data_IF_025585959077
#
_entry.id   IF_025585959077
#
_cell.length_a   1.000
_cell.length_b   1.000
_cell.length_c   1.000
_cell.angle_alpha   90.00
_cell.angle_beta   90.00
_cell.angle_gamma   90.00
#
_symmetry.space_group_name_H-M   'P 1'
#
loop_
_entity.id
_entity.type
_entity.pdbx_description
1 polymer ?
#
# COMPACT_ATOMS: atom_id res chain seq x y z
N UNK A 1 -21.03 -15.67 2.78
CA UNK A 1 -21.04 -15.14 1.68
C UNK A 1 -19.34 -15.06 1.34
N UNK A 2 -19.03 -15.40 0.64
CA UNK A 2 -17.45 -15.38 -0.17
C UNK A 2 -16.79 -14.34 -0.34
N UNK A 3 -16.09 -14.02 0.16
CA UNK A 3 -15.09 -12.40 0.08
C UNK A 3 -14.26 -12.71 -0.94
N UNK A 4 -15.03 -11.82 -2.41
CA UNK A 4 -14.50 -12.05 -3.74
C UNK A 4 -13.10 -11.38 -3.39
N UNK A 5 -12.17 -12.48 -3.98
CA UNK A 5 -11.35 -11.97 -4.88
C UNK A 5 -10.49 -10.97 -5.45
N UNK A 6 -10.20 -9.69 -5.21
CA UNK A 6 -10.42 -8.34 -5.81
C UNK A 6 -8.92 -8.11 -5.79
N UNK A 7 -8.07 -8.81 -6.87
CA UNK A 7 -6.87 -8.84 -7.10
C UNK A 7 -6.56 -7.42 -7.51
N UNK A 8 -5.14 -6.67 -6.99
CA UNK A 8 -4.91 -5.79 -7.80
C UNK A 8 -5.54 -4.15 -7.14
N UNK A 9 -6.42 -4.32 -6.09
CA UNK A 9 -7.14 -3.87 -5.40
C UNK A 9 -6.10 -2.55 -4.76
N UNK A 10 -6.10 -1.39 -5.57
CA UNK A 10 -5.04 -0.18 -4.97
C UNK A 10 -5.63 0.51 -3.25
N UNK A 11 -4.83 0.26 -2.48
CA UNK A 11 -5.27 0.59 -1.01
C UNK A 11 -6.13 1.82 -1.09
N UNK A 12 -6.17 3.20 -1.49
CA UNK A 12 -7.07 4.20 -1.49
C UNK A 12 -8.65 3.43 -1.46
N UNK A 13 -8.39 2.41 -2.81
CA UNK A 13 -9.59 2.47 -3.36
C UNK A 13 -10.60 1.56 -2.22
N UNK A 14 -9.82 0.23 -1.38
CA UNK A 14 -10.10 -0.54 -0.37
C UNK A 14 -10.39 0.43 0.46
N UNK A 15 -9.86 1.38 1.24
CA UNK A 15 -10.56 2.28 2.09
C UNK A 15 -11.46 3.31 2.03
N UNK A 16 -12.44 3.65 0.55
CA UNK A 16 -13.02 3.55 0.30
C UNK A 16 -14.05 2.60 0.19
N UNK A 17 -13.87 1.86 -0.15
CA UNK A 17 -15.10 0.63 0.38
C UNK A 17 -15.02 0.25 1.48
N UNK A 18 -14.04 -0.04 2.34
CA UNK A 18 -14.12 0.10 3.99
C UNK A 18 -15.07 1.15 4.74
N UNK A 19 -15.04 2.67 4.29
CA UNK A 19 -15.54 3.50 4.68
C UNK A 19 -17.07 3.73 4.15
N UNK A 20 -16.97 3.41 2.63
CA UNK A 20 -18.83 2.99 2.14
C UNK A 20 -19.16 2.12 3.20
N UNK A 21 -18.63 0.77 3.26
CA UNK A 21 -19.72 -0.48 3.98
C UNK A 21 -19.55 -0.59 5.21
N UNK A 22 -19.64 0.59 5.87
CA UNK A 22 -19.46 0.78 7.43
C UNK A 22 -20.40 1.44 8.15
N UNK A 23 -20.61 1.44 9.49
CA UNK A 23 -20.75 2.03 10.17
C UNK A 23 -19.53 3.41 10.79
N UNK A 24 -18.61 3.25 9.97
CA UNK A 24 -17.72 4.36 9.75
C UNK A 24 -17.97 5.53 9.27
N UNK A 25 -18.76 5.85 8.29
CA UNK A 25 -19.08 6.85 7.74
C UNK A 25 -20.13 7.74 8.49
N UNK A 26 -20.61 7.37 9.78
CA UNK A 26 -21.59 7.33 11.26
C UNK A 26 -20.25 8.36 12.17
N UNK A 27 -19.14 7.38 12.29
CA UNK A 27 -18.50 7.82 13.25
C UNK A 27 -17.24 8.72 13.07
N UNK A 28 -16.98 9.13 11.90
CA UNK A 28 -15.82 10.35 11.25
C UNK A 28 -16.15 10.88 10.56
N UNK A 29 -16.10 12.48 10.69
CA UNK A 29 -16.72 13.70 10.04
C UNK A 29 -16.24 13.39 8.52
N UNK A 30 -14.96 12.66 8.09
CA UNK A 30 -15.06 12.86 6.59
C UNK A 30 -13.93 11.57 6.31
N UNK A 31 -13.91 11.19 5.57
CA UNK A 31 -13.05 9.78 4.59
C UNK A 31 -11.34 10.08 4.92
N UNK A 32 -11.00 11.45 4.94
CA UNK A 32 -9.42 11.61 5.91
C UNK A 32 -9.42 11.58 7.12
N UNK A 33 -10.69 11.97 7.58
CA UNK A 33 -10.46 11.23 9.22
C UNK A 33 -10.22 9.58 9.58
N UNK A 34 -11.23 9.32 8.65
CA UNK A 34 -11.06 7.88 8.76
C UNK A 34 -9.60 7.41 8.32
N UNK A 35 -9.63 7.76 7.08
CA UNK A 35 -7.99 6.85 7.22
C UNK A 35 -6.85 7.46 7.88
N UNK A 36 -6.71 8.36 8.13
CA UNK A 36 -5.99 8.49 9.24
C UNK A 36 -6.07 7.79 10.93
N UNK A 37 -7.40 7.70 11.11
CA UNK A 37 -7.72 6.59 12.06
C UNK A 37 -7.04 4.92 11.74
N UNK A 38 -7.52 5.04 10.77
CA UNK A 38 -7.36 3.59 10.08
C UNK A 38 -5.97 3.46 9.80
N UNK A 39 -4.83 4.08 9.36
CA UNK A 39 -3.46 3.94 9.67
C UNK A 39 -2.81 3.90 10.58
N UNK A 40 -3.57 3.63 11.88
CA UNK A 40 -2.42 3.42 13.21
C UNK A 40 -3.07 2.12 13.63
N UNK A 41 -4.24 1.07 12.56
CA UNK A 41 -4.34 -0.22 12.98
C UNK A 41 -3.45 -1.21 12.48
N UNK A 42 -2.89 -1.96 13.57
CA UNK A 42 -2.32 -2.92 13.20
C UNK A 42 -2.55 -3.71 12.19
N UNK A 43 -3.85 -3.96 12.21
CA UNK A 43 -4.74 -5.17 11.15
C UNK A 43 -5.06 -4.88 9.63
N UNK A 44 -5.05 -3.28 9.45
CA UNK A 44 -5.91 -2.70 8.41
C UNK A 44 -5.01 -3.45 7.01
N UNK A 45 -3.39 -3.68 6.71
CA UNK A 45 -2.64 -3.87 6.07
C UNK A 45 -2.99 -5.23 5.62
N UNK A 46 -3.20 -6.22 6.36
CA UNK A 46 -2.89 -7.32 7.06
C UNK A 46 -4.75 -7.80 6.03
N UNK A 47 -5.49 -6.85 6.20
CA UNK A 47 -7.29 -7.31 5.40
C UNK A 47 -7.21 -6.72 3.64
N UNK A 48 -5.92 -5.99 3.68
CA UNK A 48 -5.96 -5.21 2.51
C UNK A 48 -5.17 -6.52 1.34
N UNK A 49 -4.08 -6.49 2.36
CA UNK A 49 -3.20 -8.09 1.26
C UNK A 49 -3.56 -9.28 1.30
N UNK A 50 -4.75 -9.38 2.49
CA UNK A 50 -5.85 -10.84 1.60
C UNK A 50 -6.56 -10.98 0.78
N UNK A 51 -7.30 -9.00 0.72
CA UNK A 51 -7.95 -9.26 -0.88
C UNK A 51 -7.42 -9.19 -1.83
N UNK A 52 -6.47 -8.86 -2.07
CA UNK A 52 -5.46 -9.18 -2.93
C UNK A 52 -4.14 -10.31 -3.43
N UNK A 53 -4.75 -11.51 -2.11
CA UNK A 53 -4.07 -12.94 -2.09
C UNK A 53 -3.70 -13.74 -3.36
N UNK A 54 -3.23 -14.19 -3.66
CA UNK A 54 -2.62 -14.75 -5.07
C UNK A 54 -2.61 -14.16 -6.41
N UNK A 55 -2.56 -12.45 -6.05
CA UNK A 55 -2.43 -11.97 -7.29
C UNK A 55 -0.99 -11.65 -7.75
N UNK A 56 -1.30 -10.87 -9.29
CA UNK A 56 -0.08 -10.69 -9.69
C UNK A 56 0.19 -9.13 -10.26
N UNK A 57 0.50 -7.90 -8.88
CA UNK A 57 -0.08 -6.50 -8.91
C UNK A 57 1.30 -6.12 -10.09
N UNK A 58 1.08 -5.16 -11.31
CA UNK A 58 2.06 -4.50 -11.32
C UNK A 58 2.66 -3.59 -10.17
N UNK A 59 4.07 -3.53 -11.11
CA UNK A 59 4.97 -2.45 -10.41
C UNK A 59 4.45 -1.34 -9.62
N UNK A 60 3.35 -0.54 -10.56
CA UNK A 60 3.24 1.16 -9.73
C UNK A 60 1.60 0.37 -8.85
N UNK A 61 1.67 -0.91 -8.33
CA UNK A 61 0.69 -1.06 -7.43
C UNK A 61 1.54 -1.37 -5.65
N UNK A 62 2.87 -1.72 -5.87
CA UNK A 62 3.67 -2.12 -5.48
C UNK A 62 4.50 -0.43 -5.31
N UNK A 63 4.65 0.43 -5.94
CA UNK A 63 5.09 1.56 -5.87
C UNK A 63 4.03 2.04 -4.48
N UNK A 64 2.85 2.36 -4.61
CA UNK A 64 1.32 2.59 -3.93
C UNK A 64 1.80 1.76 -2.58
N UNK A 65 1.54 0.58 -2.49
CA UNK A 65 1.98 0.08 -1.52
C UNK A 65 3.15 0.32 -0.07
N UNK A 66 3.96 0.95 -1.02
CA UNK A 66 5.39 1.42 -0.31
C UNK A 66 5.35 2.80 0.03
N UNK A 67 4.90 3.59 -1.00
CA UNK A 67 4.32 4.92 -0.40
C UNK A 67 3.31 4.74 1.04
N UNK A 68 2.70 4.19 0.68
CA UNK A 68 1.26 4.16 1.70
C UNK A 68 2.69 3.52 3.45
N UNK A 69 3.17 2.52 2.81
CA UNK A 69 4.01 2.53 4.44
C UNK A 69 4.95 3.28 4.91
N UNK A 70 5.41 4.10 3.99
CA UNK A 70 6.64 5.16 4.09
C UNK A 70 6.14 6.13 5.01
N UNK A 71 5.36 6.30 3.87
CA UNK A 71 4.13 8.05 4.51
C UNK A 71 3.44 7.67 5.40
N UNK A 72 2.72 6.83 5.53
CA UNK A 72 1.52 7.15 6.69
C UNK A 72 1.91 6.03 7.88
N UNK A 73 2.93 4.75 7.34
CA UNK A 73 3.55 3.95 8.70
C UNK A 73 4.23 4.37 9.33
N UNK A 74 5.09 5.52 8.88
CA UNK A 74 6.34 5.45 9.20
C UNK A 74 7.81 4.81 9.37
N UNK A 75 7.08 3.87 8.34
CA UNK A 75 8.63 2.73 8.29
C UNK A 75 9.32 3.31 7.46
N UNK A 76 10.59 2.66 7.46
CA UNK A 76 11.98 2.75 7.16
C UNK A 76 12.24 2.17 5.90
N UNK A 77 12.86 2.84 4.72
CA UNK A 77 13.41 2.26 3.06
C UNK A 77 13.74 1.11 3.45
N UNK A 78 14.88 0.72 4.46
CA UNK A 78 15.36 -0.36 4.81
C UNK A 78 14.75 -1.74 5.11
N UNK A 79 13.40 -1.39 5.45
CA UNK A 79 12.71 -2.61 5.87
C UNK A 79 11.75 -2.72 4.97
N UNK A 80 11.83 -2.20 3.87
CA UNK A 80 10.69 -2.12 2.59
C UNK A 80 11.33 -4.18 1.81
N UNK A 81 12.97 -4.23 1.51
CA UNK A 81 12.69 -5.58 1.24
C UNK A 81 12.49 -6.89 2.17
N UNK A 82 12.02 -6.63 3.22
CA UNK A 82 11.67 -7.39 4.19
C UNK A 82 10.24 -7.33 3.68
N UNK A 83 9.77 -6.41 3.91
CA UNK A 83 8.01 -6.02 3.89
C UNK A 83 7.51 -6.92 2.78
N UNK A 84 8.28 -6.86 0.82
CA UNK A 84 8.11 -7.09 0.12
C UNK A 84 8.46 -9.14 0.00
N UNK A 85 9.33 -9.68 0.93
CA UNK A 85 9.17 -10.80 0.99
C UNK A 85 7.99 -11.56 1.78
N UNK A 86 7.50 -10.99 2.92
CA UNK A 86 6.44 -10.99 3.90
C UNK A 86 5.70 -11.06 2.79
N UNK A 87 5.09 -10.61 2.38
CA UNK A 87 4.18 -10.36 0.90
C UNK A 87 4.03 -11.09 -0.10
N UNK A 88 4.95 -11.51 -0.35
CA UNK A 88 5.36 -12.78 -1.35
C UNK A 88 4.59 -13.63 -0.78
N UNK A 89 5.62 -14.64 0.41
CA UNK A 89 5.27 -15.45 0.85
C UNK A 89 3.96 -15.72 1.54
N UNK A 90 3.46 -14.90 2.35
CA UNK A 90 2.70 -15.16 3.16
C UNK A 90 1.33 -14.85 2.40
N UNK A 91 1.11 -14.06 1.61
CA UNK A 91 -0.33 -13.59 0.63
C UNK A 91 0.06 -14.00 -0.59
N UNK A 92 1.61 -14.86 -0.81
CA UNK A 92 1.26 -15.31 -1.93
C UNK A 92 1.30 -14.24 -3.46
N UNK A 93 1.54 -13.01 -3.20
CA UNK A 93 1.09 -12.44 -4.35
C UNK A 93 2.61 -12.06 -5.38
N UNK A 94 2.82 -12.27 -5.85
CA UNK A 94 3.72 -12.23 -7.28
C UNK A 94 4.29 -10.88 -7.05
N UNK A 95 5.53 -10.70 -6.79
CA UNK A 95 6.68 -9.95 -6.98
C UNK A 95 6.89 -9.43 -8.97
N UNK A 96 7.01 -8.26 -8.98
CA UNK A 96 7.02 -8.04 -10.41
C UNK A 96 9.11 -8.21 -11.06
N UNK A 97 9.15 -8.72 -12.10
CA UNK A 97 10.31 -9.21 -12.57
C UNK A 97 10.81 -7.53 -12.19
N UNK A 98 11.21 -6.99 -11.89
CA UNK A 98 12.09 -5.62 -12.01
C UNK A 98 13.14 -5.73 -11.03
N UNK A 99 14.50 -5.23 -11.34
CA UNK A 99 15.87 -5.29 -10.96
C UNK A 99 16.14 -4.51 -9.85
N UNK A 100 16.28 -4.77 -8.88
CA UNK A 100 16.73 -4.17 -7.61
C UNK A 100 15.49 -3.85 -6.41
N UNK A 101 14.22 -4.58 -6.83
CA UNK A 101 12.83 -4.27 -6.20
C UNK A 101 13.04 -4.89 -4.76
N UNK A 102 14.00 -5.64 -4.77
CA UNK A 102 13.80 -6.24 -3.33
C UNK A 102 15.44 -5.80 -2.40
N UNK A 103 15.68 -4.37 -3.10
CA UNK A 103 16.77 -3.28 -2.97
C UNK A 103 16.40 -2.20 -2.01
N UNK A 104 17.29 -1.79 -1.21
CA UNK A 104 16.90 -0.27 -0.35
C UNK A 104 17.26 0.64 -1.74
N UNK A 105 18.05 0.46 -2.26
CA UNK A 105 18.62 1.36 -3.29
C UNK A 105 17.57 1.82 -4.25
N UNK A 106 17.13 0.62 -4.79
CA UNK A 106 15.52 0.65 -5.64
C UNK A 106 14.91 1.62 -5.14
N UNK A 107 14.25 1.57 -4.11
CA UNK A 107 13.01 2.24 -3.24
C UNK A 107 13.86 3.63 -3.00
N UNK A 108 14.89 4.15 -3.03
CA UNK A 108 15.37 5.35 -2.21
C UNK A 108 15.29 6.14 -3.38
N UNK A 109 15.52 5.96 -4.75
CA UNK A 109 15.39 6.34 -6.14
C UNK A 109 14.20 6.24 -6.77
N UNK A 110 13.54 5.46 -6.80
CA UNK A 110 11.87 5.32 -6.86
C UNK A 110 10.98 5.67 -6.19
N UNK A 111 10.92 6.08 -4.96
CA UNK A 111 10.57 7.43 -3.97
C UNK A 111 11.22 9.05 -3.87
N UNK A 112 12.80 9.26 -4.55
CA UNK A 112 12.97 10.12 -4.46
C UNK A 112 12.79 11.14 -6.05
N UNK A 113 12.47 9.63 -6.98
CA UNK A 113 11.93 10.86 -8.15
C UNK A 113 10.85 11.67 -8.53
N UNK A 114 9.65 11.65 -7.29
CA UNK A 114 8.53 12.68 -7.25
C UNK A 114 9.65 14.20 -6.35
N UNK A 115 9.96 14.32 -6.24
CA UNK A 115 10.91 15.00 -5.00
C UNK A 115 11.26 16.25 -6.63
N UNK A 116 12.42 15.75 -7.61
CA UNK A 116 12.59 16.40 -8.38
C UNK A 116 11.74 17.21 -9.09
N UNK A 117 10.29 16.57 -9.54
CA UNK A 117 9.55 17.40 -10.23
C UNK A 117 8.62 18.21 -9.87
N UNK A 118 9.00 18.75 -8.67
CA UNK A 118 8.61 20.00 -8.31
C UNK A 118 9.47 21.24 -8.17
N UNK A 119 10.81 21.31 -8.74
CA UNK A 119 11.62 22.34 -8.82
C UNK A 119 11.62 22.79 -10.24
N UNK A 120 10.79 22.49 -10.79
CA UNK A 120 11.16 23.06 -12.33
C UNK A 120 9.65 23.94 -12.54
N UNK A 121 9.38 25.08 -11.89
CA UNK A 121 8.43 26.06 -12.45
C UNK A 121 9.84 27.07 -12.01
N UNK A 122 9.93 28.29 -12.86
CA UNK A 122 10.67 29.24 -12.57
C UNK A 122 10.21 30.33 -13.66
#
# INVERSE_FOLDING_TARGET
MGTQIIGNLNFDTYLEMEYQNSQHNELFNSFDDFRKARLSSPTLFSKWLEFNARSAPPLEWFKGLVKTYVELASWQIEDIPRLLRIIEKHYKITLPDEEGILTAEYWVDALSTKRRARTRKR
#
